data_IF_390672182475
#
_entry.id   IF_390672182475
#
_cell.length_a   1.000
_cell.length_b   1.000
_cell.length_c   1.000
_cell.angle_alpha   90.00
_cell.angle_beta   90.00
_cell.angle_gamma   90.00
#
_symmetry.space_group_name_H-M   'P 1'
#
loop_
_entity.id
_entity.type
_entity.pdbx_description
1 polymer ?
#
# COMPACT_ATOMS: atom_id res chain seq x y z
N UNK A 1 -8.25 -10.52 -9.53
CA UNK A 1 -7.88 -10.17 -8.78
C UNK A 1 -6.26 -9.76 -9.71
N UNK A 2 -5.82 -8.61 -9.33
CA UNK A 2 -4.56 -8.11 -10.64
C UNK A 2 -3.24 -9.19 -9.64
N UNK A 3 -2.79 -9.64 -10.83
CA UNK A 3 -1.68 -10.58 -10.89
C UNK A 3 -0.13 -10.18 -10.28
N UNK A 4 -0.28 -8.70 -9.69
CA UNK A 4 1.05 -7.83 -9.86
C UNK A 4 1.25 -8.02 -8.11
N UNK A 5 0.00 -8.02 -7.25
CA UNK A 5 0.04 -8.30 -6.09
C UNK A 5 1.08 -9.32 -4.89
N UNK A 6 0.16 -10.68 -5.95
CA UNK A 6 0.37 -11.22 -5.57
C UNK A 6 2.43 -12.15 -5.58
N UNK A 7 2.74 -11.76 -7.00
CA UNK A 7 4.47 -11.64 -6.65
C UNK A 7 5.60 -11.50 -6.09
N UNK A 8 4.93 -10.21 -5.45
CA UNK A 8 5.83 -9.49 -4.36
C UNK A 8 5.24 -10.05 -2.99
N UNK A 9 4.77 -10.61 -2.37
CA UNK A 9 4.55 -11.41 -1.57
C UNK A 9 4.55 -12.59 -1.47
N UNK A 10 4.42 -13.34 -2.78
CA UNK A 10 5.59 -14.88 -3.20
C UNK A 10 6.81 -14.26 -3.05
N UNK A 11 7.98 -13.33 -3.34
CA UNK A 11 9.36 -13.28 -3.15
C UNK A 11 9.74 -12.85 -1.21
N UNK A 12 9.05 -13.30 -0.61
CA UNK A 12 8.91 -13.02 0.88
C UNK A 12 9.30 -14.62 1.05
N UNK A 13 8.75 -15.18 0.12
CA UNK A 13 8.79 -17.13 0.19
C UNK A 13 8.51 -17.67 1.74
N UNK A 14 7.65 -16.77 2.33
CA UNK A 14 6.79 -16.87 3.76
C UNK A 14 5.38 -17.61 4.03
N UNK A 15 5.37 -18.65 3.99
CA UNK A 15 3.87 -19.21 3.41
C UNK A 15 2.42 -18.72 4.71
N UNK A 16 3.26 -18.51 5.95
CA UNK A 16 2.50 -17.48 6.80
C UNK A 16 2.11 -16.23 6.78
N UNK A 17 2.86 -15.63 6.47
CA UNK A 17 2.46 -13.99 5.35
C UNK A 17 1.60 -14.28 4.77
N UNK A 18 1.82 -14.95 3.35
CA UNK A 18 0.92 -15.26 2.22
C UNK A 18 -0.44 -15.42 3.53
N UNK A 19 -0.49 -16.50 3.95
CA UNK A 19 -2.02 -17.25 5.19
C UNK A 19 -2.80 -16.13 5.21
N UNK A 20 -1.75 -15.47 6.51
CA UNK A 20 -2.39 -13.74 6.78
C UNK A 20 -3.31 -13.17 5.99
N UNK A 21 -2.50 -12.98 4.98
CA UNK A 21 -2.71 -11.72 4.21
C UNK A 21 -4.08 -12.54 3.32
N UNK A 22 -4.11 -13.51 2.81
CA UNK A 22 -5.78 -13.99 1.98
C UNK A 22 -6.39 -14.37 3.13
N UNK A 23 -6.50 -14.49 4.22
CA UNK A 23 -7.18 -14.39 5.68
C UNK A 23 -7.81 -13.43 5.64
N UNK A 24 -6.99 -12.06 5.82
CA UNK A 24 -7.42 -10.77 5.72
C UNK A 24 -8.33 -10.49 4.65
N UNK A 25 -7.94 -10.59 3.59
CA UNK A 25 -8.60 -10.24 1.87
C UNK A 25 -9.87 -10.75 2.30
N UNK A 26 -10.56 -12.64 2.47
CA UNK A 26 -11.53 -12.97 2.68
C UNK A 26 -12.12 -12.39 3.55
N UNK A 27 -11.81 -12.07 5.00
CA UNK A 27 -12.53 -11.02 5.83
C UNK A 27 -13.15 -10.03 5.47
N UNK A 28 -11.90 -9.24 4.94
CA UNK A 28 -12.56 -7.83 4.66
C UNK A 28 -13.21 -7.12 3.37
N UNK A 29 -13.10 -8.26 2.18
CA UNK A 29 -13.47 -8.17 1.23
C UNK A 29 -13.05 -6.95 0.35
N UNK A 30 -12.07 -5.86 0.64
CA UNK A 30 -11.78 -5.20 -0.08
C UNK A 30 -12.27 -4.97 -1.50
N UNK A 31 -12.25 -3.83 -2.17
CA UNK A 31 -12.32 -3.17 -3.15
C UNK A 31 -10.63 -3.36 -4.74
N UNK A 32 -9.75 -3.28 -3.80
CA UNK A 32 -8.40 -3.21 -4.29
C UNK A 32 -7.36 -3.96 -3.32
N UNK A 33 -6.57 -4.60 -3.54
CA UNK A 33 -5.08 -4.70 -2.73
C UNK A 33 -3.72 -4.38 -3.30
N UNK A 34 -3.28 -4.00 -2.96
CA UNK A 34 -1.55 -3.68 -3.48
C UNK A 34 -0.53 -3.47 -2.19
N UNK A 35 0.83 -4.22 -2.43
CA UNK A 35 1.64 -4.57 -1.93
C UNK A 35 2.99 -3.31 -2.03
N UNK A 36 2.99 -2.45 -1.08
CA UNK A 36 4.10 -1.26 -1.22
C UNK A 36 5.09 -2.17 -0.79
N UNK A 37 6.26 -1.79 -1.46
CA UNK A 37 7.81 -2.47 -1.32
C UNK A 37 8.47 -0.90 -1.32
N UNK A 38 9.95 -1.12 -0.17
CA UNK A 38 10.54 0.34 -0.78
C UNK A 38 11.28 1.31 -1.47
N UNK A 39 10.59 0.40 -2.77
CA UNK A 39 10.89 0.92 -4.13
C UNK A 39 10.35 2.88 -4.17
N UNK A 40 11.35 3.49 -4.17
CA UNK A 40 11.01 5.38 -4.17
C UNK A 40 10.32 5.24 -4.84
N UNK A 41 9.75 4.62 -5.98
CA UNK A 41 7.96 5.09 -6.74
C UNK A 41 7.04 4.60 -5.92
N UNK A 42 6.87 3.84 -5.22
CA UNK A 42 5.93 2.80 -4.42
C UNK A 42 5.38 3.88 -3.69
N UNK A 43 7.18 4.25 -2.56
CA UNK A 43 6.64 5.42 -1.81
C UNK A 43 5.67 6.25 -2.02
N UNK A 44 6.64 6.78 -3.59
CA UNK A 44 5.86 8.30 -3.72
C UNK A 44 4.45 7.97 -4.05
N UNK A 45 3.83 6.96 -4.50
CA UNK A 45 2.48 6.36 -4.77
C UNK A 45 1.78 6.88 -3.91
N UNK A 46 1.85 5.96 -2.52
CA UNK A 46 1.62 6.32 -1.54
C UNK A 46 1.51 7.35 -1.50
N UNK A 47 2.22 8.32 -0.92
CA UNK A 47 2.21 9.97 -0.39
C UNK A 47 1.40 10.45 -1.41
N UNK A 48 1.31 10.27 -2.46
CA UNK A 48 0.54 11.15 -3.44
C UNK A 48 -1.24 10.36 -3.31
N UNK A 49 -0.96 9.58 -3.17
CA UNK A 49 -2.39 9.19 -3.07
C UNK A 49 -3.08 9.84 -1.64
N UNK A 50 -2.27 9.82 -0.48
CA UNK A 50 -3.32 10.58 0.92
C UNK A 50 -3.52 11.92 0.34
N UNK A 51 -2.39 12.33 -0.20
CA UNK A 51 -2.74 13.72 -0.58
C UNK A 51 -4.14 13.98 -1.99
N UNK A 52 -3.92 12.85 -2.72
CA UNK A 52 -5.30 12.69 -3.66
C UNK A 52 -6.77 12.62 -2.90
N UNK A 53 -6.89 11.54 -1.81
CA UNK A 53 -8.01 11.22 -0.56
C UNK A 53 -7.88 12.23 0.47
N UNK A 54 -7.52 13.50 -0.06
CA UNK A 54 -7.93 14.66 1.26
C UNK A 54 -7.55 13.98 2.49
N UNK A 55 -6.45 13.13 3.02
CA UNK A 55 -6.11 12.34 4.19
C UNK A 55 -4.94 13.35 4.50
N UNK A 56 -3.78 13.61 3.70
CA UNK A 56 -3.15 14.74 4.21
C UNK A 56 -3.22 15.93 3.29
N UNK A 57 -2.53 17.06 3.85
CA UNK A 57 -2.58 18.43 2.96
C UNK A 57 -1.28 19.09 2.93
N UNK A 58 -0.56 19.81 2.20
CA UNK A 58 1.12 19.96 2.11
C UNK A 58 1.40 21.06 2.66
N UNK A 59 2.74 21.15 3.50
CA UNK A 59 2.85 22.75 4.14
C UNK A 59 3.27 23.27 3.28
N UNK A 60 3.83 24.28 4.13
CA UNK A 60 4.80 25.56 3.11
C UNK A 60 6.13 25.02 2.80
N UNK A 61 6.89 24.51 3.45
CA UNK A 61 8.17 23.32 3.07
C UNK A 61 7.83 22.18 2.76
N UNK A 62 8.69 22.40 1.34
CA UNK A 62 9.02 21.09 0.53
C UNK A 62 9.01 20.23 1.15
N UNK A 63 8.10 18.93 0.34
CA UNK A 63 8.10 17.61 0.88
C UNK A 63 7.82 17.29 2.32
N UNK A 64 6.99 18.18 2.93
CA UNK A 64 6.03 17.92 3.98
C UNK A 64 4.70 17.50 4.15
N UNK A 65 4.24 16.96 4.55
CA UNK A 65 2.57 16.99 4.63
C UNK A 65 2.04 17.17 6.33
N UNK A 66 0.83 17.26 6.47
CA UNK A 66 0.15 16.84 7.72
C UNK A 66 -0.83 16.09 7.30
N UNK A 67 -1.39 15.36 8.72
CA UNK A 67 -2.86 14.49 8.89
C UNK A 67 -3.33 15.69 9.77
N UNK A 68 -4.28 16.27 9.98
CA UNK A 68 -5.26 16.38 11.16
C UNK A 68 -6.82 15.92 11.25
#
# INVERSE_FOLDING_TARGET
MEQTYQKKLEALNNPYVIKRVEEAIALCQPGKVTVITDDPKEIQYVRELALKNKEEEKLKLPGHTVHF
#
